data_IF_814821394010
#
_entry.id   IF_814821394010
#
_cell.length_a   1.000
_cell.length_b   1.000
_cell.length_c   1.000
_cell.angle_alpha   90.00
_cell.angle_beta   90.00
_cell.angle_gamma   90.00
#
_symmetry.space_group_name_H-M   'P 1'
#
loop_
_entity.id
_entity.type
_entity.pdbx_description
1 polymer ?
#
# COMPACT_ATOMS: atom_id res chain seq x y z
N UNK A 1 -17.37 14.84 23.71
CA UNK A 1 -17.37 14.44 22.66
C UNK A 1 -16.00 13.92 22.27
N UNK A 2 -14.63 14.77 23.11
CA UNK A 2 -13.36 13.97 22.51
C UNK A 2 -12.98 12.66 23.92
N UNK A 3 -14.01 12.52 24.67
CA UNK A 3 -14.02 11.16 25.05
C UNK A 3 -14.16 9.63 24.49
N UNK A 4 -14.97 9.96 23.93
CA UNK A 4 -16.07 9.08 23.07
C UNK A 4 -15.16 8.85 21.77
N UNK A 5 -14.03 9.51 21.06
CA UNK A 5 -12.92 9.09 19.99
C UNK A 5 -12.17 8.70 20.51
N UNK A 6 -11.74 8.56 21.71
CA UNK A 6 -10.25 7.91 21.86
C UNK A 6 -10.69 6.32 22.23
N UNK A 7 -11.98 6.30 22.68
CA UNK A 7 -12.55 4.88 23.26
C UNK A 7 -12.77 3.85 21.92
N UNK A 8 -13.01 4.48 20.67
CA UNK A 8 -13.39 3.77 19.68
C UNK A 8 -11.91 3.36 18.88
N UNK A 9 -10.74 3.94 19.38
CA UNK A 9 -9.59 3.91 18.72
C UNK A 9 -8.68 2.65 19.46
N UNK A 10 -8.84 2.66 20.95
CA UNK A 10 -8.34 1.19 21.56
C UNK A 10 -9.35 0.10 21.25
N UNK A 11 -10.15 0.02 20.26
CA UNK A 11 -10.72 -1.42 20.30
C UNK A 11 -10.36 -1.91 19.74
N UNK A 12 -9.59 -1.11 18.34
CA UNK A 12 -9.10 -1.14 16.85
C UNK A 12 -7.62 -2.31 16.69
N UNK A 13 -7.31 -1.59 17.95
CA UNK A 13 -5.64 -2.58 18.12
C UNK A 13 -5.37 -3.70 18.72
N UNK A 14 -6.48 -4.15 19.44
CA UNK A 14 -6.54 -5.68 19.95
C UNK A 14 -7.03 -6.98 19.36
N UNK A 15 -7.90 -6.54 18.21
CA UNK A 15 -8.27 -7.39 17.18
C UNK A 15 -7.30 -7.87 16.11
N UNK A 16 -6.70 -6.72 15.68
CA UNK A 16 -5.36 -6.59 14.80
C UNK A 16 -4.20 -7.85 15.11
N UNK A 17 -4.19 -7.33 17.27
CA UNK A 17 -3.13 -8.43 17.37
C UNK A 17 -3.18 -9.83 17.92
N UNK A 18 -4.86 -9.99 17.90
CA UNK A 18 -5.30 -11.69 18.65
C UNK A 18 -5.09 -12.21 16.83
N UNK A 19 -5.72 -11.96 15.55
CA UNK A 19 -5.35 -13.00 14.30
C UNK A 19 -3.85 -12.90 13.90
N UNK A 20 -2.89 -12.12 14.45
CA UNK A 20 -1.41 -12.56 13.59
C UNK A 20 -1.29 -14.02 15.30
N UNK A 21 -1.66 -14.08 16.11
CA UNK A 21 -1.32 -14.90 16.96
C UNK A 21 -1.97 -16.92 16.74
N UNK A 22 -3.12 -16.73 15.85
CA UNK A 22 -3.47 -18.10 15.37
C UNK A 22 -3.52 -18.09 14.24
N UNK A 23 -2.94 -17.56 13.49
CA UNK A 23 -1.88 -18.10 12.35
C UNK A 23 -0.86 -17.52 12.04
N UNK A 24 0.71 -17.94 12.87
CA UNK A 24 1.91 -17.91 12.57
C UNK A 24 2.15 -16.01 11.87
N UNK A 25 1.85 -15.30 12.47
CA UNK A 25 1.47 -13.83 12.23
C UNK A 25 2.99 -12.90 11.67
N UNK A 26 3.67 -13.31 11.10
CA UNK A 26 4.88 -13.01 10.42
C UNK A 26 4.21 -12.24 9.32
N UNK A 27 3.93 -10.62 9.32
CA UNK A 27 3.08 -9.77 8.20
C UNK A 27 3.99 -10.43 6.25
N UNK A 28 3.88 -10.81 5.69
CA UNK A 28 4.12 -10.96 4.23
C UNK A 28 4.69 -9.26 4.01
N UNK A 29 5.73 -9.15 4.39
CA UNK A 29 6.83 -8.48 3.74
C UNK A 29 7.34 -8.38 2.49
N UNK A 30 6.76 -7.70 1.34
CA UNK A 30 7.03 -7.84 -0.45
C UNK A 30 8.30 -6.64 -0.63
N UNK A 31 9.38 -7.07 -1.32
CA UNK A 31 9.95 -5.68 -1.19
C UNK A 31 9.41 -4.77 -2.36
N UNK A 32 9.50 -3.29 -2.25
CA UNK A 32 9.63 -2.61 -3.38
C UNK A 32 10.25 -2.86 -5.03
N UNK A 33 9.85 -3.27 -5.92
CA UNK A 33 10.62 -3.55 -7.16
C UNK A 33 10.17 -1.61 -8.43
N UNK A 34 11.71 -0.86 -8.01
CA UNK A 34 10.91 -0.02 -8.99
C UNK A 34 11.97 -0.09 -10.19
N UNK A 35 10.90 0.78 -11.56
CA UNK A 35 11.16 0.39 -12.96
C UNK A 35 11.97 1.31 -13.19
N UNK A 36 13.28 0.70 -12.98
CA UNK A 36 14.75 1.55 -13.40
C UNK A 36 14.30 2.50 -14.93
N UNK A 37 13.93 2.04 -15.77
CA UNK A 37 13.72 2.88 -17.20
C UNK A 37 12.05 3.30 -17.77
N UNK A 38 11.53 3.47 -16.51
CA UNK A 38 10.19 4.36 -16.78
C UNK A 38 10.34 5.71 -17.26
N UNK A 39 11.34 6.43 -16.53
CA UNK A 39 11.77 7.76 -16.90
C UNK A 39 12.06 7.66 -17.88
N UNK A 40 12.71 7.09 -18.44
CA UNK A 40 13.02 6.82 -20.35
C UNK A 40 11.89 6.76 -21.21
N UNK A 41 11.29 6.34 -20.65
CA UNK A 41 9.48 6.21 -21.43
C UNK A 41 8.58 7.83 -20.77
N UNK A 42 8.74 8.48 -20.01
CA UNK A 42 8.08 9.70 -19.51
C UNK A 42 6.87 9.05 -18.45
N UNK A 43 7.03 7.48 -17.83
CA UNK A 43 6.41 6.92 -17.23
C UNK A 43 6.67 7.58 -15.52
N UNK A 44 6.50 8.58 -14.65
CA UNK A 44 7.04 9.02 -13.19
C UNK A 44 5.69 9.47 -12.67
N UNK A 45 6.00 9.39 -11.38
CA UNK A 45 5.01 9.97 -9.81
C UNK A 45 4.81 11.08 -10.19
N UNK A 46 3.94 11.34 -9.95
CA UNK A 46 3.66 13.19 -9.43
C UNK A 46 4.79 13.96 -8.68
N UNK A 47 5.72 13.34 -8.16
CA UNK A 47 6.69 14.04 -7.72
C UNK A 47 7.96 13.87 -8.45
N UNK A 48 8.04 13.13 -9.57
CA UNK A 48 8.86 12.98 -10.59
C UNK A 48 10.08 11.59 -10.12
N UNK A 49 9.40 11.27 -8.89
CA UNK A 49 10.41 9.86 -9.01
C UNK A 49 9.67 8.68 -9.56
N UNK A 50 10.66 7.30 -9.52
CA UNK A 50 10.35 6.10 -10.31
C UNK A 50 9.10 5.41 -9.83
N UNK A 51 8.07 4.66 -10.56
CA UNK A 51 7.02 4.09 -10.12
C UNK A 51 8.03 2.81 -9.80
N UNK A 52 6.84 1.96 -9.02
CA UNK A 52 7.73 0.68 -8.53
C UNK A 52 6.29 -0.25 -8.84
N UNK A 53 6.62 -1.52 -7.99
CA UNK A 53 5.57 -2.84 -7.43
C UNK A 53 6.00 -3.47 -6.56
N UNK A 54 5.14 -4.09 -5.77
CA UNK A 54 5.51 -5.03 -4.67
C UNK A 54 5.10 -6.57 -5.58
N UNK A 55 5.77 -7.36 -5.89
CA UNK A 55 5.79 -8.83 -6.61
C UNK A 55 5.58 -10.12 -5.71
N UNK A 56 4.65 -10.49 -4.96
CA UNK A 56 4.78 -12.40 -4.68
C UNK A 56 4.39 -12.53 -5.75
N UNK A 57 4.96 -13.63 -5.85
CA UNK A 57 5.46 -14.93 -6.58
C UNK A 57 3.98 -16.05 -6.41
N UNK A 58 3.02 -15.61 -5.66
CA UNK A 58 2.04 -16.78 -4.52
C UNK A 58 2.75 -18.21 -4.63
N UNK A 59 2.01 -19.19 -4.11
CA UNK A 59 2.72 -20.44 -4.06
C UNK A 59 1.10 -21.38 -3.85
N UNK A 60 1.62 -22.83 -4.01
CA UNK A 60 0.37 -23.85 -4.46
C UNK A 60 -0.72 -23.55 -5.90
N UNK A 61 -1.93 -23.86 -5.38
CA UNK A 61 -2.52 -23.81 -6.44
C UNK A 61 -2.79 -22.22 -7.48
N UNK A 62 -2.27 -21.49 -6.29
CA UNK A 62 -2.37 -20.20 -7.10
C UNK A 62 -1.17 -19.25 -7.83
N UNK A 63 -0.45 -20.48 -7.77
CA UNK A 63 1.00 -19.61 -8.70
C UNK A 63 1.19 -19.48 -9.53
N UNK A 64 0.20 -19.74 -10.78
CA UNK A 64 -0.35 -19.46 -11.99
C UNK A 64 -1.53 -18.21 -12.23
N UNK A 65 -2.15 -17.72 -10.96
CA UNK A 65 -2.90 -16.91 -11.07
C UNK A 65 -2.32 -15.42 -10.91
N UNK A 66 -3.10 -14.19 -11.42
CA UNK A 66 -2.55 -13.11 -11.68
C UNK A 66 -3.38 -11.95 -10.74
N UNK A 67 -3.00 -11.49 -9.55
CA UNK A 67 -4.05 -10.69 -8.81
C UNK A 67 -3.05 -8.96 -9.21
N UNK A 68 -3.76 -8.35 -9.59
CA UNK A 68 -3.15 -6.72 -10.25
C UNK A 68 -4.04 -5.83 -9.01
N UNK A 69 -2.90 -5.46 -7.99
CA UNK A 69 -3.95 -4.50 -7.08
C UNK A 69 -3.42 -3.23 -7.38
N UNK A 70 -4.27 -2.07 -7.57
CA UNK A 70 -4.10 -0.71 -7.78
C UNK A 70 -4.40 0.04 -6.53
N UNK A 71 -2.86 0.50 -6.08
CA UNK A 71 -3.03 1.68 -4.86
C UNK A 71 -3.30 3.12 -5.44
N UNK A 72 -4.85 3.65 -4.55
CA UNK A 72 -5.05 4.84 -5.15
C UNK A 72 -4.94 5.96 -3.74
N UNK A 73 -4.07 6.95 -3.94
CA UNK A 73 -3.73 8.06 -3.15
C UNK A 73 -4.34 9.25 -3.41
N UNK A 74 -5.20 9.87 -3.10
CA UNK A 74 -5.99 11.06 -3.34
C UNK A 74 -4.96 12.30 -2.80
N UNK A 75 -4.63 13.12 -4.12
CA UNK A 75 -3.85 14.15 -4.03
C UNK A 75 -4.71 15.05 -3.99
N UNK A 76 -4.63 15.94 -3.10
CA UNK A 76 -5.47 17.04 -2.87
C UNK A 76 -4.68 18.64 -3.69
N UNK A 77 -4.52 18.32 -5.29
CA UNK A 77 -3.66 19.59 -6.60
C UNK A 77 -4.57 20.63 -5.96
N UNK A 78 -3.86 21.74 -5.10
CA UNK A 78 -4.85 22.92 -5.39
C UNK A 78 -4.00 23.47 -6.74
N UNK A 79 -5.51 24.57 -7.24
CA UNK A 79 -4.89 24.51 -8.68
C UNK A 79 -3.85 25.99 -8.47
N UNK A 80 -3.24 25.80 -9.56
CA UNK A 80 -1.62 26.57 -9.42
C UNK A 80 -2.66 27.64 -10.11
N UNK A 81 -2.57 29.51 -9.34
CA UNK A 81 -2.70 30.41 -9.83
C UNK A 81 -2.10 30.53 -11.01
N UNK A 82 -2.69 30.42 -11.79
CA UNK A 82 -1.81 31.28 -13.66
C UNK A 82 -1.38 32.47 -13.40
N UNK A 83 -0.07 32.50 -13.12
CA UNK A 83 0.39 34.01 -13.10
C UNK A 83 0.56 34.16 -14.56
#
# INVERSE_FOLDING_TARGET
TEELFLLEAHEHESLYSSSLLEGNGNPLLVGLTLIHNAATKGAVCLDGTLPGYHLHRGYGSGANSWLVNLEIKYVMQYPRSLR
#
